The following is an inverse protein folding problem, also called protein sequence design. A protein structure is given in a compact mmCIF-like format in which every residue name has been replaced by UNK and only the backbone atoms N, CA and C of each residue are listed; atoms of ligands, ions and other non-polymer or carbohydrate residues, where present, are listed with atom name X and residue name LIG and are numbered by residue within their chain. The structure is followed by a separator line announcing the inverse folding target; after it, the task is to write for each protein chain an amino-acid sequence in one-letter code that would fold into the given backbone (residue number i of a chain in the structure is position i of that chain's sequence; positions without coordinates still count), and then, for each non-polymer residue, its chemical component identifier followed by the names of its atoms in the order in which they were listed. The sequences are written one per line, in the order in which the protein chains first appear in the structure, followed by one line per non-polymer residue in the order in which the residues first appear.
data_IF_201509610607
#
_entry.id   IF_201509610607
#
_cell.length_a   1.000
_cell.length_b   1.000
_cell.length_c   1.000
_cell.angle_alpha   90.00
_cell.angle_beta   90.00
_cell.angle_gamma   90.00
#
_symmetry.space_group_name_H-M   'P 1'
#
loop_
_entity.id
_entity.type
_entity.pdbx_description
1 polymer ?
#
# COMPACT_ATOMS: atom_id res chain seq x y z
N UNK A 1 -4.99 -17.16 -4.37
CA UNK A 1 -4.87 -16.78 -4.87
C UNK A 1 -4.35 -15.04 -5.38
N UNK A 2 -3.29 -14.91 -6.57
CA UNK A 2 -2.80 -13.36 -6.61
C UNK A 2 -3.63 -12.77 -6.27
N UNK A 3 -3.14 -11.30 -6.30
CA UNK A 3 -3.89 -9.76 -6.08
C UNK A 3 -3.56 -9.45 -7.48
N UNK A 4 -4.09 -8.44 -7.84
CA UNK A 4 -4.12 -7.31 -8.91
C UNK A 4 -2.94 -6.16 -8.80
N UNK A 5 -3.17 -6.17 -7.01
CA UNK A 5 -2.26 -4.55 -6.76
C UNK A 5 -1.75 -5.14 -5.20
N UNK A 6 -0.82 -4.27 -4.87
CA UNK A 6 -0.39 -4.48 -3.81
C UNK A 6 0.23 -3.15 -3.34
N UNK A 7 -0.83 -2.35 -2.44
CA UNK A 7 0.05 -1.03 -2.03
C UNK A 7 1.15 -0.63 -0.92
N UNK A 8 2.05 -0.71 -0.96
CA UNK A 8 2.74 -0.44 0.25
C UNK A 8 2.83 0.87 0.96
N UNK A 9 2.74 0.78 2.20
CA UNK A 9 3.15 2.15 2.66
C UNK A 9 3.81 1.57 4.22
N UNK A 10 5.01 2.77 3.74
CA UNK A 10 5.71 2.45 5.27
C UNK A 10 5.57 3.32 5.84
N UNK A 11 5.65 3.38 7.09
CA UNK A 11 4.93 3.96 8.25
C UNK A 11 5.77 4.15 9.42
N UNK A 12 6.17 5.49 9.62
CA UNK A 12 7.23 5.99 10.79
C UNK A 12 6.75 7.15 11.77
N UNK A 13 5.75 7.06 12.69
CA UNK A 13 5.46 8.07 13.67
C UNK A 13 5.14 9.14 12.83
N UNK A 14 4.13 8.81 12.58
CA UNK A 14 2.32 9.37 11.76
C UNK A 14 1.22 9.25 12.20
N UNK A 15 1.76 9.42 13.52
CA UNK A 15 -0.06 9.81 14.43
C UNK A 15 -0.22 11.04 14.96
N UNK A 16 0.73 11.85 14.52
CA UNK A 16 0.35 13.47 14.53
C UNK A 16 -0.55 13.88 13.17
N UNK A 17 -1.50 15.07 13.43
CA UNK A 17 -2.07 15.81 12.11
C UNK A 17 -3.08 15.19 11.27
N UNK A 18 -3.45 13.86 11.49
CA UNK A 18 -4.50 13.26 10.55
C UNK A 18 -4.24 12.97 9.49
N UNK A 19 -2.62 12.99 8.83
CA UNK A 19 -2.27 12.75 7.58
C UNK A 19 -2.29 11.36 7.03
N UNK A 20 -1.64 10.19 8.30
CA UNK A 20 -1.86 8.87 8.26
C UNK A 20 -3.44 8.69 7.71
N UNK A 21 -4.58 8.73 8.30
CA UNK A 21 -5.66 9.19 8.20
C UNK A 21 -5.97 9.36 6.79
N UNK A 22 -5.93 10.19 6.67
CA UNK A 22 -6.37 11.08 5.05
C UNK A 22 -5.36 9.91 3.57
N UNK A 23 -4.39 9.38 4.03
CA UNK A 23 -3.47 8.30 3.13
C UNK A 23 -4.35 7.42 2.94
N UNK A 24 -4.68 6.37 3.93
CA UNK A 24 -5.33 5.10 4.10
C UNK A 24 -6.99 5.59 3.52
N UNK A 25 -7.48 6.46 4.11
CA UNK A 25 -9.39 6.55 3.68
C UNK A 25 -8.84 7.04 2.06
N UNK A 26 -7.41 7.38 1.53
CA UNK A 26 -7.39 7.67 -0.11
C UNK A 26 -7.50 6.10 -0.32
N UNK A 27 -6.48 5.70 -0.20
CA UNK A 27 -6.28 4.11 -0.53
C UNK A 27 -7.55 3.38 -0.56
N UNK A 28 -8.51 2.81 0.92
CA UNK A 28 -9.64 1.84 1.12
C UNK A 28 -10.84 2.64 0.13
N UNK A 29 -10.78 3.65 -0.20
CA UNK A 29 -11.63 4.70 -0.77
C UNK A 29 -11.63 4.16 -2.53
N UNK A 30 -10.52 3.80 -2.76
CA UNK A 30 -10.91 3.77 -4.65
C UNK A 30 -11.06 3.04 -5.17
N UNK A 31 -12.09 3.49 -6.40
CA UNK A 31 -12.67 3.19 -7.35
C UNK A 31 -12.58 1.79 -7.38
N UNK A 32 -11.25 1.05 -7.52
CA UNK A 32 -11.04 -0.30 -7.80
C UNK A 32 -11.96 -1.08 -7.05
N UNK A 33 -11.56 -0.65 -5.74
CA UNK A 33 -12.65 -1.61 -4.62
C UNK A 33 -13.83 -2.32 -5.35
N UNK A 34 -14.22 -3.49 -5.50
CA UNK A 34 -15.40 -4.31 -6.00
C UNK A 34 -15.10 -4.72 -7.74
N UNK A 35 -14.08 -3.95 -8.29
CA UNK A 35 -13.56 -4.26 -9.86
C UNK A 35 -11.95 -4.82 -9.96
N UNK A 36 -11.21 -4.80 -9.16
CA UNK A 36 -10.21 -5.64 -8.95
C UNK A 36 -9.70 -6.23 -7.30
N UNK A 37 -9.31 -7.11 -7.28
CA UNK A 37 -8.87 -7.18 -5.85
C UNK A 37 -7.27 -6.98 -5.73
N UNK A 38 -7.05 -6.33 -4.73
CA UNK A 38 -5.99 -5.30 -3.94
C UNK A 38 -5.81 -5.55 -2.80
N UNK A 39 -5.01 -5.09 -1.96
CA UNK A 39 -4.16 -4.83 -0.54
C UNK A 39 -3.64 -3.60 -0.37
N UNK A 40 -3.75 -3.16 0.44
CA UNK A 40 -2.79 -2.25 1.32
C UNK A 40 -1.49 -2.30 2.30
N UNK A 41 -0.74 -2.75 2.01
CA UNK A 41 0.13 -3.07 3.13
C UNK A 41 1.30 -2.02 4.06
N UNK A 42 0.55 -2.24 5.53
CA UNK A 42 1.02 -1.04 5.72
C UNK A 42 2.18 -1.68 6.49
N UNK A 43 3.06 -0.93 6.61
CA UNK A 43 4.75 -1.64 7.18
C UNK A 43 5.03 -0.31 8.31
N UNK A 44 4.84 -0.68 9.57
CA UNK A 44 5.27 0.02 10.71
C UNK A 44 6.62 0.09 10.99
N UNK A 45 7.27 0.89 10.95
CA UNK A 45 8.56 0.58 10.76
C UNK A 45 9.21 0.92 12.54
N UNK A 46 8.76 0.28 13.25
CA UNK A 46 9.37 0.63 15.10
C UNK A 46 8.58 2.15 15.35
N UNK A 47 7.06 2.65 15.25
CA UNK A 47 6.57 3.74 15.71
C UNK A 47 6.57 3.69 17.09
N UNK A 48 7.25 4.78 17.79
CA UNK A 48 7.31 5.25 18.93
C UNK A 48 5.76 6.08 19.32
N UNK A 49 5.38 6.43 18.31
CA UNK A 49 4.19 6.92 18.75
C UNK A 49 2.59 5.91 18.40
N UNK A 50 1.38 6.41 18.44
CA UNK A 50 0.23 5.85 18.30
C UNK A 50 -0.19 5.27 17.04
N UNK A 51 1.04 5.40 15.85
CA UNK A 51 1.08 4.74 14.58
C UNK A 51 0.72 3.43 13.97
N UNK A 52 1.07 2.68 15.38
CA UNK A 52 0.35 1.24 15.20
C UNK A 52 -0.81 0.74 15.06
N UNK A 53 -1.16 1.77 16.20
CA UNK A 53 -2.61 1.50 16.83
C UNK A 53 -3.22 2.14 15.77
N UNK A 54 -3.05 3.36 14.86
CA UNK A 54 -4.08 3.88 13.80
C UNK A 54 -4.36 2.34 12.51
N UNK A 55 -3.21 1.98 12.15
CA UNK A 55 -2.84 1.17 11.25
C UNK A 55 -3.76 -0.21 11.63
N UNK A 56 -3.63 -0.70 13.04
CA UNK A 56 -4.31 -2.10 13.60
C UNK A 56 -5.95 -1.22 13.77
N UNK A 57 -6.40 -0.25 13.94
CA UNK A 57 -7.89 0.04 13.59
C UNK A 57 -8.07 0.08 12.31
N UNK A 58 -7.42 0.39 11.18
CA UNK A 58 -7.82 0.31 9.64
C UNK A 58 -7.91 -1.48 8.98
N UNK A 59 -6.75 -1.90 10.05
CA UNK A 59 -7.25 -3.52 9.68
C UNK A 59 -8.19 -3.94 10.50
N UNK A 60 -8.57 -3.74 11.22
CA UNK A 60 -9.72 -4.39 12.24
C UNK A 60 -11.06 -3.82 11.37
N UNK A 61 -11.19 -2.91 10.52
CA UNK A 61 -12.68 -2.23 10.33
C UNK A 61 -12.46 -2.98 8.92
N UNK A 62 -11.04 -3.10 7.71
CA UNK A 62 -11.04 -3.40 6.52
C UNK A 62 -10.08 -4.83 6.63
N UNK A 63 -9.98 -6.21 7.30
CA UNK A 63 -9.12 -7.09 7.55
C UNK A 63 -9.39 -7.90 6.25
N UNK A 64 -9.75 -7.67 5.16
CA UNK A 64 -9.96 -8.39 3.63
C UNK A 64 -8.63 -7.43 2.88
N UNK A 65 -8.55 -6.28 3.09
CA UNK A 65 -7.91 -5.40 2.50
C UNK A 65 -6.92 -4.75 3.02
N UNK A 66 -6.73 -4.35 4.36
CA UNK A 66 -5.09 -3.51 4.92
C UNK A 66 -4.48 -4.85 5.98
N UNK A 67 -3.44 -4.97 5.22
CA UNK A 67 -2.25 -5.98 6.44
C UNK A 67 -1.73 -5.13 7.15
N UNK A 68 -1.38 -4.78 8.03
CA UNK A 68 -0.51 -4.26 9.16
C UNK A 68 0.85 -5.09 9.52
N UNK A 69 2.05 -4.93 9.13
CA UNK A 69 3.33 -5.49 9.15
C UNK A 69 4.33 -4.38 9.98
N UNK A 70 4.17 -4.88 11.46
CA UNK A 70 5.07 -4.25 12.57
C UNK A 70 6.86 -5.30 12.55
N UNK A 71 7.67 -3.89 11.58
CA UNK A 71 8.60 -4.25 12.21
C UNK A 71 9.15 -3.92 13.49
N UNK A 72 9.88 -4.75 14.17
CA UNK A 72 10.30 -4.90 15.52
C UNK A 72 11.29 -3.98 15.84
N UNK A 73 12.30 -3.54 14.68
CA UNK A 73 13.42 -2.07 14.69
C UNK A 73 13.20 -1.20 13.73
N UNK A 74 13.56 -0.29 13.50
CA UNK A 74 13.44 0.86 12.14
C UNK A 74 14.04 0.46 11.63
N UNK A 75 14.17 -0.19 10.30
CA UNK A 75 14.85 -0.51 8.89
C UNK A 75 14.62 0.81 8.23
N UNK A 76 14.43 2.09 8.16
CA UNK A 76 13.96 3.13 7.35
C UNK A 76 13.50 2.46 6.20
N UNK A 77 13.21 3.66 5.45
CA UNK A 77 12.18 3.75 4.19
C UNK A 77 12.73 2.23 3.21
N UNK A 78 13.44 2.24 3.03
CA UNK A 78 13.55 0.86 2.32
C UNK A 78 13.92 -0.34 2.87
N UNK A 79 14.15 -0.61 4.42
CA UNK A 79 13.96 -1.85 4.74
C UNK A 79 12.37 -2.08 4.92
N UNK A 80 11.42 -0.53 4.80
CA UNK A 80 10.06 -0.99 5.42
C UNK A 80 9.74 -1.08 3.83
N UNK A 81 9.99 -1.05 2.85
CA UNK A 81 9.16 -0.61 1.61
C UNK A 81 9.70 -2.82 1.59
N UNK A 82 10.81 -3.06 1.29
CA UNK A 82 10.91 -4.76 0.79
C UNK A 82 10.57 -5.42 1.82
N UNK A 83 10.11 -5.25 3.36
CA UNK A 83 8.92 -5.92 4.38
C UNK A 83 8.10 -6.27 4.05
N UNK A 84 7.30 -4.98 3.41
CA UNK A 84 6.13 -4.92 2.44
C UNK A 84 6.19 -6.12 0.74
N UNK A 85 7.34 -5.52 0.41
CA UNK A 85 7.60 -6.68 -0.70
C UNK A 85 7.32 -7.92 -0.82
N UNK A 86 7.92 -8.70 0.52
CA UNK A 86 8.22 -10.12 0.90
C UNK A 86 7.06 -10.41 1.14
N UNK A 87 5.76 -9.86 1.45
CA UNK A 87 4.81 -10.49 1.88
C UNK A 87 3.96 -10.28 0.66
N UNK A 88 3.84 -9.19 -0.15
CA UNK A 88 3.32 -8.76 -1.08
C UNK A 88 2.49 -9.94 -2.02
N UNK A 89 1.16 -10.13 -2.71
CA UNK A 89 0.86 -10.66 -3.82
C UNK A 89 0.56 -10.35 -4.86
N UNK A 90 0.39 -8.59 -4.75
CA UNK A 90 -0.19 -8.25 -6.10
C UNK A 90 0.75 -8.33 -7.35
N UNK A 91 0.01 -8.44 -8.87
CA UNK A 91 0.55 -8.70 -10.15
C UNK A 91 1.47 -6.80 -10.37
N UNK A 92 0.91 -6.38 -10.07
CA UNK A 92 1.77 -4.60 -9.65
C UNK A 92 1.56 -4.19 -7.91
N UNK A 93 2.61 -3.55 -8.44
CA UNK A 93 3.42 -3.16 -6.83
C UNK A 93 3.07 -1.76 -7.16
N UNK A 94 2.59 -1.05 -5.85
CA UNK A 94 2.63 0.63 -5.87
C UNK A 94 3.32 0.97 -4.42
N UNK A 95 3.88 2.02 -4.27
CA UNK A 95 4.20 2.79 -2.89
C UNK A 95 3.70 4.04 -3.36
N UNK A 96 3.20 4.23 -1.49
CA UNK A 96 3.06 5.49 -1.28
C UNK A 96 3.32 6.52 0.25
N UNK A 97 3.69 7.28 0.24
CA UNK A 97 4.48 7.45 1.20
C UNK A 97 3.29 7.73 2.28
N UNK A 98 3.10 7.59 3.50
CA UNK A 98 2.19 7.85 4.13
C UNK A 98 1.70 9.35 4.94
N UNK A 99 2.27 10.14 4.45
CA UNK A 99 1.74 11.45 4.28
C UNK A 99 1.41 12.19 3.39
N UNK A 100 0.76 11.54 2.04
CA UNK A 100 0.65 11.60 0.64
C UNK A 100 -1.30 10.89 0.66
N UNK A 101 -1.69 11.21 -0.40
CA UNK A 101 -2.99 10.74 -0.60
C UNK A 101 -3.35 10.99 -1.90
N UNK A 102 -4.55 10.48 -2.62
CA UNK A 102 -4.16 10.09 -4.02
C UNK A 102 -5.88 10.39 -4.14
N UNK A 103 -6.30 10.74 -5.75
CA UNK A 103 -7.56 10.93 -5.52
C UNK A 103 -8.27 9.38 -5.83
N UNK A 104 -9.27 9.36 -5.84
CA UNK A 104 -10.39 8.00 -5.71
C UNK A 104 -10.48 6.68 -7.10
N UNK A 105 -9.96 7.67 -7.94
CA UNK A 105 -9.88 6.72 -9.59
C UNK A 105 -8.37 6.95 -9.80
N UNK A 106 -7.66 6.87 -8.81
CA UNK A 106 -5.68 7.19 -9.36
C UNK A 106 -5.49 5.57 -10.07
N UNK A 107 -5.74 4.39 -9.19
CA UNK A 107 -4.83 3.41 -9.53
C UNK A 107 -5.75 2.42 -10.31
N UNK A 108 -7.01 3.29 -10.09
CA UNK A 108 -7.96 2.99 -11.91
C UNK A 108 -7.51 3.29 -12.96
N UNK A 109 -7.19 4.55 -13.07
CA UNK A 109 -6.44 4.72 -14.20
C UNK A 109 -5.10 4.30 -14.61
N UNK A 110 -4.35 4.54 -13.23
CA UNK A 110 -2.74 3.59 -13.62
C UNK A 110 -3.48 2.22 -13.82
N UNK A 111 -4.28 1.20 -13.20
CA UNK A 111 -4.19 -0.12 -14.21
C UNK A 111 -4.82 -0.02 -15.27
N UNK A 112 -5.52 0.72 -15.82
CA UNK A 112 -6.19 0.88 -17.25
C UNK A 112 -4.94 1.35 -18.20
N UNK A 113 -4.39 1.97 -17.57
CA UNK A 113 -3.30 2.47 -18.90
C UNK A 113 -1.99 1.37 -18.46
N UNK A 114 -2.21 0.64 -17.87
CA UNK A 114 -1.17 -0.65 -17.99
C UNK A 114 -1.38 -1.71 -18.63
N UNK A 115 -3.10 -1.95 -18.68
CA UNK A 115 -3.46 -2.97 -19.29
C UNK A 115 -3.50 -2.17 -21.04
N UNK A 116 -3.30 -1.26 -21.45
CA UNK A 116 -4.11 -0.41 -22.78
C UNK A 116 -2.38 -0.38 -23.16
N UNK A 117 -1.21 -0.47 -22.29
CA UNK A 117 0.20 -0.16 -23.42
C UNK A 117 0.87 -1.16 -22.78
N UNK A 118 0.44 -2.23 -22.15
CA UNK A 118 0.83 -4.08 -21.93
C UNK A 118 2.55 -3.46 -21.27
N UNK A 119 2.88 -1.83 -20.53
CA UNK A 119 4.33 -1.75 -20.00
C UNK A 119 4.43 -2.35 -18.93
N UNK A 120 5.53 -2.57 -18.46
CA UNK A 120 6.17 -2.99 -16.88
C UNK A 120 5.78 -2.15 -15.74
N UNK A 121 6.01 -0.44 -16.38
CA UNK A 121 6.18 1.07 -15.15
C UNK A 121 5.89 1.40 -16.14
N UNK A 122 4.54 1.59 -14.93
CA UNK A 122 3.14 3.09 -15.57
C UNK A 122 3.65 3.99 -14.42
N UNK A 123 3.85 5.33 -15.21
CA UNK A 123 3.69 6.78 -14.33
C UNK A 123 4.38 6.79 -13.58
N UNK A 124 5.66 6.00 -13.29
CA UNK A 124 6.95 5.73 -12.20
C UNK A 124 6.17 5.37 -10.54
N UNK A 125 4.50 4.93 -10.57
CA UNK A 125 4.05 4.70 -9.48
C UNK A 125 3.21 3.50 -9.05
N UNK A 126 3.63 2.41 -10.44
CA UNK A 126 3.07 0.93 -10.58
C UNK A 126 3.98 0.24 -11.35
N UNK A 127 4.84 -0.97 -10.69
CA UNK A 127 5.70 -1.49 -11.35
C UNK A 127 5.23 -3.24 -11.40
N UNK A 128 5.07 -3.35 -12.54
CA UNK A 128 4.53 -4.87 -12.92
C UNK A 128 5.98 -6.03 -12.24
N UNK A 129 5.50 -7.22 -11.96
CA UNK A 129 6.18 -8.26 -11.18
C UNK A 129 5.16 -9.40 -11.85
N UNK A 130 6.28 -9.83 -12.97
CA UNK A 130 6.28 -10.66 -13.89
C UNK A 130 6.45 -11.91 -13.48
N UNK A 131 7.29 -12.42 -12.33
CA UNK A 131 7.96 -13.83 -11.79
C UNK A 131 7.65 -13.44 -10.51
N UNK A 132 6.87 -14.52 -10.06
CA UNK A 132 6.27 -14.23 -8.09
C UNK A 132 7.88 -14.75 -7.28
N UNK A 133 8.56 -14.26 -7.63
CA UNK A 133 10.29 -14.70 -6.63
C UNK A 133 10.07 -13.86 -5.11
N UNK A 134 8.64 -13.55 -4.94
CA UNK A 134 9.01 -12.83 -3.62
C UNK A 134 9.28 -14.29 -2.63
#
# INVERSE_FOLDING_TARGET
MSKKLSIIVPVYNMATEGKLNYCLDSLVGQTIRGLYDYEILCVDDASTDDSLEILLDYQKRYPELVCVIPNPVNLRQGGAKNAGLRVAQGEWIGFIDSDDWVSPDYYEKLLKKAEATGADLVGLSLIHISEPTR
#
